data_IF_339854710827
#
_entry.id   IF_339854710827
#
_cell.length_a   1.000
_cell.length_b   1.000
_cell.length_c   1.000
_cell.angle_alpha   90.00
_cell.angle_beta   90.00
_cell.angle_gamma   90.00
#
_symmetry.space_group_name_H-M   'P 1'
#
loop_
_entity.id
_entity.type
_entity.pdbx_description
1 polymer ?
#
# COMPACT_ATOMS: atom_id res chain seq x y z
N UNK A 1 -5.97 8.24 18.06
CA UNK A 1 -6.62 7.48 16.81
C UNK A 1 -5.37 7.63 16.23
N UNK A 2 -4.88 7.11 15.23
CA UNK A 2 -3.26 7.66 14.64
C UNK A 2 -3.91 6.54 13.09
N UNK A 3 -3.73 7.66 12.13
CA UNK A 3 -3.35 6.63 10.28
C UNK A 3 -1.97 6.80 10.30
N UNK A 4 -1.58 5.69 10.00
CA UNK A 4 -0.18 5.04 9.29
C UNK A 4 0.05 5.06 7.70
N UNK A 5 -0.02 6.21 7.05
CA UNK A 5 -0.62 6.27 5.98
C UNK A 5 1.32 5.42 4.91
N UNK A 6 0.94 4.55 4.33
CA UNK A 6 2.02 3.83 3.44
C UNK A 6 2.11 4.43 1.68
N UNK A 7 2.69 5.18 1.65
CA UNK A 7 2.90 5.54 0.30
C UNK A 7 3.17 4.45 -0.87
N UNK A 8 3.52 4.74 -2.33
CA UNK A 8 3.88 3.91 -2.76
C UNK A 8 5.59 3.55 -3.51
N UNK A 9 5.24 3.03 -4.45
CA UNK A 9 6.81 3.04 -5.16
C UNK A 9 7.19 4.49 -5.83
N UNK A 10 8.17 4.83 -5.93
CA UNK A 10 8.47 6.33 -6.59
C UNK A 10 7.70 7.56 -5.55
N UNK A 11 7.50 7.59 -4.86
CA UNK A 11 6.67 8.20 -3.56
C UNK A 11 7.74 8.49 -2.44
N UNK A 12 7.67 9.44 -1.73
CA UNK A 12 7.89 10.07 -0.37
C UNK A 12 6.78 10.24 0.72
N UNK A 13 7.21 10.46 2.16
CA UNK A 13 6.00 10.47 2.78
C UNK A 13 5.25 11.82 2.78
N UNK A 14 5.89 12.52 1.74
CA UNK A 14 4.61 13.75 1.22
C UNK A 14 4.08 14.02 0.26
N UNK A 15 3.94 12.42 -0.56
CA UNK A 15 3.10 11.92 -1.23
C UNK A 15 1.56 13.07 -1.02
N UNK A 16 1.12 13.25 -2.53
CA UNK A 16 -0.12 14.29 -2.51
C UNK A 16 -1.17 13.46 -1.87
N UNK A 17 -1.29 12.44 -1.76
CA UNK A 17 -2.65 11.62 -1.05
C UNK A 17 -2.29 11.75 0.54
N UNK A 18 -1.14 11.11 0.58
CA UNK A 18 -0.69 11.52 2.10
C UNK A 18 -0.91 12.68 2.71
N UNK A 19 -0.39 13.70 2.00
CA UNK A 19 -0.40 15.17 2.62
C UNK A 19 -2.03 15.52 2.79
N UNK A 20 -2.85 14.93 1.91
CA UNK A 20 -4.71 14.95 1.75
C UNK A 20 -5.25 14.75 3.14
N UNK A 21 -4.98 13.01 3.09
CA UNK A 21 -5.53 12.19 3.99
C UNK A 21 -5.09 12.95 5.50
N UNK A 22 -3.69 13.76 5.64
CA UNK A 22 -3.24 14.04 6.94
C UNK A 22 -4.02 15.57 7.28
N UNK A 23 -4.14 15.90 6.70
CA UNK A 23 -4.59 17.92 6.71
C UNK A 23 -5.98 17.32 6.44
N UNK A 24 -6.91 16.35 5.83
CA UNK A 24 -8.39 16.04 6.33
C UNK A 24 -8.88 15.39 7.63
N UNK A 25 -7.83 14.43 8.02
CA UNK A 25 -7.81 13.83 9.39
C UNK A 25 -7.52 14.73 10.76
N UNK A 26 -6.78 15.41 10.65
CA UNK A 26 -6.74 16.66 10.91
C UNK A 26 -7.69 17.40 11.59
N UNK A 27 -8.83 17.82 10.96
CA UNK A 27 -10.00 18.23 11.38
C UNK A 27 -11.18 17.16 12.32
N UNK A 28 -10.59 15.78 12.33
CA UNK A 28 -11.17 14.96 12.54
C UNK A 28 -10.58 14.66 14.49
N UNK A 29 -9.29 15.61 14.44
CA UNK A 29 -8.59 15.19 15.83
C UNK A 29 -7.62 13.79 15.75
N UNK A 30 -7.55 13.48 14.23
CA UNK A 30 -6.83 11.80 14.02
C UNK A 30 -4.92 12.99 13.53
N UNK A 31 -4.11 11.72 14.32
CA UNK A 31 -2.94 11.97 14.09
C UNK A 31 -2.63 11.17 12.77
N UNK A 32 -1.81 11.81 11.80
CA UNK A 32 -1.29 11.00 11.09
C UNK A 32 0.57 10.88 10.81
N UNK A 33 0.71 9.42 10.54
CA UNK A 33 2.37 9.52 10.77
C UNK A 33 2.70 9.02 9.44
N UNK A 34 3.92 8.92 8.50
CA UNK A 34 4.13 9.27 7.09
C UNK A 34 5.09 8.48 7.24
N UNK A 35 5.70 7.46 7.33
CA UNK A 35 6.99 7.06 7.28
C UNK A 35 7.35 6.72 6.18
N UNK A 36 8.82 7.04 5.62
CA UNK A 36 9.21 7.11 4.21
C UNK A 36 9.72 5.18 4.75
N UNK A 37 9.35 5.05 3.18
CA UNK A 37 9.26 3.55 3.14
C UNK A 37 10.49 3.43 1.85
N UNK A 38 11.37 4.33 1.69
CA UNK A 38 12.31 3.89 0.81
C UNK A 38 13.57 3.09 0.86
N UNK A 39 13.32 1.99 1.56
CA UNK A 39 14.16 0.73 1.84
C UNK A 39 13.78 -0.51 1.44
N UNK A 40 14.49 -1.21 1.76
CA UNK A 40 15.06 -2.63 1.49
C UNK A 40 12.93 -3.54 2.33
N UNK A 41 12.16 -4.31 1.77
CA UNK A 41 11.05 -4.65 2.31
C UNK A 41 11.41 -5.43 3.83
N UNK A 42 11.98 -5.79 4.14
CA UNK A 42 12.77 -6.36 5.50
C UNK A 42 12.73 -5.09 6.78
N UNK A 43 12.90 -3.68 5.70
CA UNK A 43 13.23 -2.75 6.75
C UNK A 43 11.89 -2.25 6.52
N UNK A 44 11.14 -2.07 5.59
CA UNK A 44 10.03 -1.44 5.89
C UNK A 44 8.79 -2.14 7.24
N UNK A 45 9.19 -3.65 6.58
CA UNK A 45 7.84 -4.36 7.51
C UNK A 45 8.62 -4.30 9.11
N UNK A 46 10.02 -4.20 9.75
CA UNK A 46 10.33 -3.82 10.70
C UNK A 46 9.90 -2.35 11.69
N UNK A 47 10.29 -1.16 10.40
CA UNK A 47 9.40 -0.54 10.72
C UNK A 47 8.38 0.00 11.36
N UNK A 48 7.43 -0.64 10.34
CA UNK A 48 5.80 -0.55 10.53
C UNK A 48 5.83 -1.14 11.69
N UNK A 49 6.25 -2.61 12.12
CA UNK A 49 5.84 -3.44 12.95
C UNK A 49 6.42 -2.60 14.59
N UNK A 50 7.16 -1.85 14.20
CA UNK A 50 7.23 -0.84 15.32
C UNK A 50 6.36 0.84 15.52
N UNK A 51 6.05 0.78 14.40
CA UNK A 51 4.90 1.87 14.39
C UNK A 51 3.82 1.40 15.00
N UNK A 52 3.31 0.32 14.51
CA UNK A 52 1.81 -0.02 14.70
C UNK A 52 1.89 -0.53 16.34
N UNK A 53 3.24 -0.91 17.16
CA UNK A 53 2.97 -1.05 18.54
C UNK A 53 3.07 -0.11 19.38
N UNK A 54 3.77 1.44 18.75
CA UNK A 54 3.42 2.64 19.45
C UNK A 54 2.42 3.24 19.30
N UNK A 55 1.21 2.87 18.39
CA UNK A 55 0.38 3.22 18.24
C UNK A 55 -0.63 2.39 18.15
N UNK A 56 -0.89 1.70 19.05
CA UNK A 56 -2.21 0.32 19.33
C UNK A 56 -3.47 0.53 18.82
N UNK A 57 -4.15 1.99 18.50
CA UNK A 57 -4.89 2.33 17.99
C UNK A 57 -4.76 3.10 16.81
N UNK A 58 -4.08 2.42 16.08
CA UNK A 58 -3.51 2.74 14.70
C UNK A 58 -4.82 2.47 13.56
N UNK A 59 -4.60 3.07 12.33
CA UNK A 59 -5.61 2.58 11.42
C UNK A 59 -4.40 2.77 9.82
N UNK A 60 -3.93 1.34 8.93
CA UNK A 60 -2.91 1.77 7.94
C UNK A 60 -3.73 2.42 6.98
N UNK A 61 -3.52 3.48 6.22
CA UNK A 61 -3.80 3.78 5.00
C UNK A 61 -2.45 3.59 3.82
N UNK A 62 -2.98 2.56 2.63
CA UNK A 62 -1.98 2.09 1.69
C UNK A 62 -2.29 2.55 0.33
N UNK A 63 -1.33 2.85 -0.55
CA UNK A 63 -1.75 3.23 -1.67
C UNK A 63 -0.60 2.46 -2.44
N UNK A 64 -0.85 1.60 -3.64
CA UNK A 64 -0.06 1.01 -4.88
C UNK A 64 0.65 0.34 -3.73
N UNK A 65 2.04 0.15 -3.40
CA UNK A 65 2.69 -0.57 -2.97
C UNK A 65 3.23 -0.42 -1.46
N UNK A 66 2.28 0.51 -0.83
CA UNK A 66 2.11 1.07 0.56
C UNK A 66 1.19 0.24 0.63
N UNK A 67 -0.47 -0.01 -0.24
CA UNK A 67 -1.41 -0.82 0.14
C UNK A 67 -0.71 -2.38 0.31
N UNK A 68 0.55 -2.85 -0.50
CA UNK A 68 0.80 -4.12 -0.86
C UNK A 68 1.22 -4.13 1.04
N UNK A 69 1.87 -3.51 1.91
CA UNK A 69 2.48 -3.60 3.10
C UNK A 69 1.21 -3.59 4.03
N UNK A 70 0.70 -2.27 3.75
CA UNK A 70 -0.59 -2.58 4.56
C UNK A 70 -1.42 -3.36 4.98
N UNK A 71 -1.46 -4.43 3.31
CA UNK A 71 -2.31 -5.70 4.09
C UNK A 71 -1.94 -6.76 4.51
N UNK A 72 0.17 -6.82 4.31
CA UNK A 72 0.57 -8.20 4.86
C UNK A 72 0.87 -7.48 6.47
N UNK A 73 0.96 -6.26 6.80
CA UNK A 73 1.19 -5.74 8.44
C UNK A 73 -0.45 -5.87 8.80
N UNK A 74 -1.83 -5.96 7.73
CA UNK A 74 -2.81 -6.27 8.80
C UNK A 74 -2.74 -7.53 8.82
N UNK A 75 -2.46 -8.48 8.44
CA UNK A 75 -2.62 -10.15 8.26
C UNK A 75 -0.90 -10.26 9.49
N UNK A 76 -0.14 -9.80 9.96
CA UNK A 76 0.48 -9.98 10.89
C UNK A 76 -0.14 -9.45 12.25
N UNK A 77 -0.72 -8.46 12.10
CA UNK A 77 -0.92 -7.52 13.47
C UNK A 77 -1.98 -7.87 13.80
N UNK A 78 -3.12 -7.81 12.78
CA UNK A 78 -4.58 -7.89 12.98
C UNK A 78 -5.02 -5.81 13.07
N UNK A 79 -3.90 -4.99 12.54
CA UNK A 79 -3.80 -3.82 12.79
C UNK A 79 -4.84 -3.89 11.30
N UNK A 80 -6.12 -2.78 11.39
CA UNK A 80 -7.28 -2.14 10.21
C UNK A 80 -6.58 -1.68 9.50
N UNK A 81 -7.01 -1.85 7.97
CA UNK A 81 -6.14 -1.49 6.84
C UNK A 81 -7.32 -0.47 5.80
N UNK A 82 -6.65 0.79 5.51
CA UNK A 82 -7.58 1.16 3.91
C UNK A 82 -6.73 1.20 2.84
N UNK A 83 -7.46 0.83 2.10
CA UNK A 83 -6.36 0.53 0.90
C UNK A 83 -6.53 1.33 -0.56
N UNK A 84 -5.68 1.77 -1.70
CA UNK A 84 -6.01 2.34 -2.18
C UNK A 84 -5.14 2.01 -3.58
N UNK A 85 -6.00 1.73 -4.26
CA UNK A 85 -5.43 0.85 -5.62
C UNK A 85 -4.28 0.46 -5.20
N UNK A 86 -4.28 -0.89 -4.32
CA UNK A 86 -2.84 -1.34 -3.62
C UNK A 86 -2.51 -2.77 -4.60
N UNK A 87 -1.29 -2.81 -4.76
CA UNK A 87 -0.47 -3.78 -5.37
C UNK A 87 -0.72 -4.74 -4.60
N UNK A 88 -1.32 -6.37 -5.54
CA UNK A 88 -1.16 -7.49 -4.75
C UNK A 88 -0.32 -8.37 -4.84
N UNK A 89 0.95 -8.16 -6.40
CA UNK A 89 1.71 -8.93 -6.15
C UNK A 89 3.00 -8.03 -6.89
N UNK A 90 3.77 -7.41 -5.65
CA UNK A 90 5.00 -6.46 -6.42
C UNK A 90 6.26 -7.13 -7.18
N UNK A 91 6.07 -8.27 -6.52
CA UNK A 91 7.32 -9.21 -7.60
C UNK A 91 6.91 -9.57 -9.12
N UNK A 92 5.32 -9.42 -9.23
CA UNK A 92 5.05 -9.65 -11.43
C UNK A 92 5.15 -8.38 -11.20
N UNK A 93 4.74 -6.93 -10.62
CA UNK A 93 4.70 -5.65 -11.24
C UNK A 93 5.92 -5.23 -11.41
N UNK A 94 6.85 -5.80 -10.81
CA UNK A 94 8.12 -5.00 -10.60
C UNK A 94 9.23 -5.83 -11.71
N UNK A 95 8.74 -6.93 -12.36
CA UNK A 95 9.26 -7.49 -13.29
C UNK A 95 9.24 -6.60 -14.72
N UNK A 96 8.67 -5.79 -14.99
CA UNK A 96 9.06 -4.53 -15.88
C UNK A 96 10.44 -3.79 -15.92
N UNK A 97 11.13 -3.73 -14.90
CA UNK A 97 12.10 -3.65 -14.62
C UNK A 97 12.86 -3.86 -15.16
N UNK A 98 13.30 -5.36 -15.01
CA UNK A 98 14.08 -6.65 -15.83
C UNK A 98 13.81 -6.23 -17.17
N UNK A 99 12.28 -6.43 -17.92
CA UNK A 99 12.16 -6.95 -19.26
C UNK A 99 12.93 -5.34 -19.61
N UNK A 100 12.90 -4.10 -19.52
CA UNK A 100 13.34 -3.03 -20.20
C UNK A 100 14.56 -2.70 -20.00
N UNK A 101 15.36 -3.54 -18.95
CA UNK A 101 16.97 -3.24 -18.75
C UNK A 101 18.07 -4.24 -18.95
N UNK A 102 17.43 -5.69 -18.79
CA UNK A 102 18.18 -7.26 -18.25
C UNK A 102 17.94 -8.14 -19.16
N UNK A 103 16.72 -7.92 -20.37
CA UNK A 103 16.43 -9.03 -21.16
C UNK A 103 17.75 -10.08 -21.38
N UNK A 104 17.15 -11.29 -21.32
CA UNK A 104 18.85 -12.26 -21.64
C UNK A 104 19.77 -12.18 -20.19
N UNK A 105 19.97 -11.14 -19.25
CA UNK A 105 20.84 -11.54 -18.46
C UNK A 105 20.78 -12.79 -17.19
N UNK A 106 22.24 -13.25 -16.82
CA UNK A 106 21.83 -14.07 -15.30
C UNK A 106 21.81 -12.67 -14.57
N UNK A 107 20.87 -13.02 -13.88
CA UNK A 107 20.78 -11.77 -12.20
C UNK A 107 21.56 -12.18 -11.23
N UNK A 108 22.06 -11.87 -10.36
CA UNK A 108 22.35 -12.36 -8.67
C UNK A 108 21.32 -11.35 -7.62
N UNK A 109 20.98 -11.97 -6.60
CA UNK A 109 20.25 -11.55 -5.68
C UNK A 109 21.16 -10.28 -5.49
N UNK A 110 22.18 -9.38 -5.28
CA UNK A 110 22.69 -7.93 -5.07
C UNK A 110 22.47 -7.32 -6.43
N UNK A 111 21.92 -7.79 -7.51
CA UNK A 111 21.79 -6.90 -8.71
C UNK A 111 20.72 -6.07 -8.53
N UNK A 112 21.18 -4.49 -8.67
CA UNK A 112 20.40 -3.53 -8.56
C UNK A 112 19.20 -3.27 -9.80
N UNK A 113 18.09 -3.95 -9.62
CA UNK A 113 17.36 -3.69 -10.95
C UNK A 113 16.63 -2.15 -10.93
N UNK A 114 16.26 -1.52 -10.14
CA UNK A 114 15.54 -0.05 -9.81
C UNK A 114 16.02 0.86 -9.08
N UNK A 115 16.16 1.98 -8.92
CA UNK A 115 16.51 2.92 -8.15
C UNK A 115 15.01 3.63 -7.95
N UNK A 116 14.97 3.41 -6.78
CA UNK A 116 13.32 4.85 -6.70
C UNK A 116 13.85 6.07 -6.48
N UNK A 117 12.88 7.23 -6.88
CA UNK A 117 12.84 8.35 -6.53
C UNK A 117 13.41 9.11 -5.09
N UNK A 118 12.71 8.03 -4.13
CA UNK A 118 13.18 8.15 -3.03
C UNK A 118 14.77 7.78 -2.26
N UNK A 119 15.50 6.82 -3.56
CA UNK A 119 17.04 6.79 -2.70
C UNK A 119 16.75 5.18 -2.85
N UNK A 120 15.75 4.21 -2.97
CA UNK A 120 15.96 2.80 -2.66
C UNK A 120 15.98 2.11 -3.51
N UNK A 121 17.09 1.44 -3.21
CA UNK A 121 17.91 0.38 -4.54
C UNK A 121 17.35 -0.93 -4.57
N UNK A 122 16.28 -1.37 -5.21
CA UNK A 122 15.51 -2.34 -5.27
C UNK A 122 16.24 -3.46 -6.00
N UNK A 123 16.43 -4.52 -5.11
CA UNK A 123 17.66 -5.95 -5.75
C UNK A 123 16.59 -6.64 -6.80
N UNK A 124 17.65 -7.30 -7.03
CA UNK A 124 16.59 -8.79 -7.95
C UNK A 124 16.42 -9.71 -6.76
N UNK A 125 16.90 -9.91 -5.67
CA UNK A 125 16.19 -10.49 -4.68
C UNK A 125 15.36 -9.98 -3.89
N UNK A 126 14.56 -8.57 -4.20
CA UNK A 126 13.86 -8.86 -3.18
C UNK A 126 12.71 -9.42 -3.98
N UNK A 127 12.49 -9.19 -5.37
CA UNK A 127 11.13 -10.40 -5.89
C UNK A 127 11.21 -11.15 -5.34
N UNK A 128 12.00 -12.62 -4.67
CA UNK A 128 11.61 -13.31 -4.26
C UNK A 128 11.19 -13.23 -2.71
N UNK A 129 11.79 -12.21 -1.69
CA UNK A 129 11.00 -11.58 -1.28
C UNK A 129 9.67 -11.61 -0.90
N UNK A 130 9.22 -11.18 -2.33
CA UNK A 130 7.66 -10.75 -2.25
C UNK A 130 6.95 -11.80 -2.74
N UNK A 131 7.99 -12.48 -3.39
CA UNK A 131 7.21 -14.21 -3.40
C UNK A 131 6.87 -14.80 -2.37
N UNK A 132 8.05 -14.67 -1.42
CA UNK A 132 7.76 -15.48 -0.19
C UNK A 132 6.65 -14.75 0.63
N UNK A 133 6.27 -13.76 0.83
CA UNK A 133 5.19 -12.89 1.57
C UNK A 133 4.17 -13.06 0.82
N UNK A 134 3.58 -13.86 0.08
CA UNK A 134 2.11 -13.56 -0.92
C UNK A 134 1.30 -13.29 0.23
N UNK A 135 0.16 -12.38 0.62
CA UNK A 135 -0.91 -11.73 0.48
C UNK A 135 -2.04 -12.87 0.88
N UNK A 136 -2.45 -12.84 1.93
CA UNK A 136 -3.73 -13.79 2.69
C UNK A 136 -4.82 -13.38 3.05
N UNK A 137 -4.71 -12.50 3.58
CA UNK A 137 -5.91 -10.91 4.08
C UNK A 137 -6.91 -11.75 5.30
N UNK A 138 -6.31 -12.75 5.93
CA UNK A 138 -6.85 -13.41 7.16
C UNK A 138 -8.05 -12.42 8.30
N UNK A 139 -7.62 -10.91 7.66
CA UNK A 139 -8.69 -10.59 8.48
C UNK A 139 -9.62 -9.52 7.71
N UNK A 140 -10.12 -9.81 6.76
CA UNK A 140 -10.88 -8.89 5.72
C UNK A 140 -11.82 -8.41 5.92
N UNK A 141 -12.61 -8.38 7.09
CA UNK A 141 -13.54 -7.97 7.81
C UNK A 141 -12.84 -6.23 8.56
N UNK A 142 -11.08 -6.31 8.51
CA UNK A 142 -11.05 -5.27 8.58
C UNK A 142 -10.04 -4.45 7.67
N UNK A 143 -10.43 -4.72 6.27
CA UNK A 143 -9.87 -4.28 5.05
C UNK A 143 -10.73 -3.64 4.30
N UNK A 144 -10.59 -2.51 4.05
CA UNK A 144 -11.61 -1.40 3.03
C UNK A 144 -10.66 -1.08 1.60
N UNK A 145 -11.12 -1.65 0.68
CA UNK A 145 -10.63 -1.09 -0.39
C UNK A 145 -11.16 -0.46 -1.63
N UNK A 146 -10.69 0.82 -1.92
CA UNK A 146 -10.92 1.82 -2.85
C UNK A 146 -10.16 1.84 -4.43
N UNK A 147 -10.95 1.11 -5.21
CA UNK A 147 -10.48 1.00 -6.86
C UNK A 147 -11.08 2.25 -7.32
N UNK A 148 -10.42 2.16 -8.76
CA UNK A 148 -10.19 3.00 -9.77
C UNK A 148 -10.22 2.47 -10.73
N UNK A 149 -11.00 1.87 -11.82
CA UNK A 149 -11.25 0.79 -12.39
C UNK A 149 -10.34 1.41 -13.90
N UNK A 150 -9.95 2.47 -13.99
CA UNK A 150 -9.13 3.36 -14.99
C UNK A 150 -7.61 3.02 -14.59
N UNK A 151 -7.31 2.53 -13.36
CA UNK A 151 -5.98 2.50 -13.33
C UNK A 151 -5.03 1.33 -14.77
N UNK A 152 -4.00 2.43 -15.15
CA UNK A 152 -3.47 2.13 -16.27
C UNK A 152 -1.93 0.97 -15.50
N UNK A 153 -1.57 0.91 -14.25
CA UNK A 153 -0.60 0.23 -13.80
C UNK A 153 -0.59 -0.82 -13.27
N UNK A 154 -1.85 -1.29 -12.19
CA UNK A 154 -2.06 -2.15 -11.95
C UNK A 154 -3.39 -2.71 -12.12
N UNK A 155 -3.46 -4.16 -13.08
CA UNK A 155 -4.94 -4.83 -12.58
C UNK A 155 -5.91 -4.99 -11.86
N UNK A 156 -6.77 -3.99 -12.25
CA UNK A 156 -7.86 -3.20 -11.05
C UNK A 156 -9.41 -4.37 -10.92
N UNK A 157 -9.10 -5.60 -12.10
CA UNK A 157 -10.21 -6.20 -12.34
C UNK A 157 -9.82 -7.92 -10.95
N UNK A 158 -8.18 -8.12 -11.60
CA UNK A 158 -7.63 -8.88 -10.93
C UNK A 158 -7.38 -8.72 -9.20
N UNK A 159 -7.23 -7.18 -8.91
CA UNK A 159 -7.12 -6.86 -7.61
C UNK A 159 -8.48 -6.64 -6.69
N UNK A 160 -9.86 -6.57 -7.53
CA UNK A 160 -11.12 -6.42 -7.08
C UNK A 160 -10.98 -8.21 -6.34
N UNK A 161 -11.08 -8.85 -7.61
CA UNK A 161 -11.71 -9.97 -7.56
C UNK A 161 -10.65 -10.95 -6.31
N UNK A 162 -9.76 -10.66 -6.22
CA UNK A 162 -8.52 -10.87 -4.75
C UNK A 162 -8.92 -10.52 -3.66
N UNK A 163 -9.43 -9.15 -3.55
CA UNK A 163 -10.21 -8.85 -1.88
C UNK A 163 -11.67 -9.43 -1.95
N UNK A 164 -12.45 -9.50 -2.62
CA UNK A 164 -13.67 -10.05 -2.99
C UNK A 164 -13.59 -11.51 -2.56
N UNK A 165 -12.65 -11.90 -2.96
CA UNK A 165 -12.64 -13.69 -2.85
C UNK A 165 -12.14 -13.85 -1.63
N UNK A 166 -11.51 -13.03 -0.73
CA UNK A 166 -11.33 -12.87 0.60
C UNK A 166 -12.41 -12.42 1.21
N UNK A 167 -13.55 -11.60 1.24
CA UNK A 167 -14.16 -11.05 1.35
C UNK A 167 -14.26 -9.80 2.44
N UNK A 168 -13.30 -9.14 1.64
CA UNK A 168 -12.68 -7.85 1.97
C UNK A 168 -13.90 -6.94 1.47
N UNK A 169 -14.60 -5.98 2.17
CA UNK A 169 -15.09 -4.33 1.45
C UNK A 169 -14.23 -4.16 0.41
N UNK A 170 -15.24 -4.36 -0.84
CA UNK A 170 -14.30 -3.10 -1.90
C UNK A 170 -15.11 -2.43 -2.49
N UNK A 171 -14.82 -1.28 -2.73
CA UNK A 171 -14.99 -0.01 -3.43
C UNK A 171 -14.63 -0.11 -4.73
N UNK A 172 -15.13 -0.85 -6.16
CA UNK A 172 -14.88 0.16 -7.32
C UNK A 172 -15.39 1.08 -7.74
N UNK A 173 -14.44 1.84 -8.63
CA UNK A 173 -15.59 2.81 -9.16
C UNK A 173 -15.10 3.15 -10.71
N UNK A 174 -15.40 3.35 -11.34
CA UNK A 174 -15.50 3.33 -12.98
C UNK A 174 -14.23 4.29 -13.67
N UNK A 175 -13.82 4.16 -14.49
CA UNK A 175 -12.35 5.29 -14.36
C UNK A 175 -11.42 5.52 -13.59
N UNK A 176 -11.49 6.79 -13.64
CA UNK A 176 -10.13 7.37 -12.63
C UNK A 176 -8.66 6.94 -13.17
N UNK A 177 -7.61 6.42 -12.54
CA UNK A 177 -5.71 6.49 -12.93
C UNK A 177 -5.56 5.86 -11.33
N UNK A 178 -4.26 5.38 -11.70
CA UNK A 178 -3.71 4.12 -10.91
C UNK A 178 -2.97 5.63 -9.59
N UNK A 179 -2.72 7.06 -9.74
CA UNK A 179 -2.95 7.68 -8.92
C UNK A 179 -3.99 8.43 -8.24
N UNK A 180 -4.99 8.06 -8.22
CA UNK A 180 -6.13 8.44 -7.92
C UNK A 180 -6.34 10.22 -8.10
N UNK A 181 -6.12 10.65 -9.17
CA UNK A 181 -6.13 12.09 -9.26
C UNK A 181 -7.50 12.79 -8.63
N UNK A 182 -8.28 12.31 -8.31
CA UNK A 182 -9.72 12.55 -7.43
C UNK A 182 -9.79 12.01 -5.98
N UNK A 183 -8.58 12.32 -5.39
CA UNK A 183 -8.42 11.77 -4.19
C UNK A 183 -8.76 12.96 -3.20
N UNK A 184 -8.62 13.87 -3.69
CA UNK A 184 -9.56 15.07 -2.93
C UNK A 184 -11.18 14.81 -2.52
N UNK A 185 -11.96 14.40 -3.73
CA UNK A 185 -13.27 13.87 -3.46
C UNK A 185 -13.26 12.93 -2.69
N UNK A 186 -12.41 11.66 -2.92
CA UNK A 186 -12.51 10.42 -2.08
C UNK A 186 -11.93 10.11 -0.49
N UNK A 187 -11.37 11.42 -0.34
CA UNK A 187 -10.88 11.45 1.29
C UNK A 187 -11.61 11.30 2.35
N UNK A 188 -12.78 12.24 1.81
CA UNK A 188 -13.89 12.02 3.37
C UNK A 188 -14.34 10.39 3.70
N UNK A 189 -14.54 9.75 2.31
CA UNK A 189 -14.80 8.14 2.29
C UNK A 189 -13.70 7.36 3.28
N UNK A 190 -12.54 7.88 2.85
CA UNK A 190 -11.51 7.10 3.31
C UNK A 190 -11.09 7.40 4.77
N UNK A 191 -11.14 8.73 5.45
CA UNK A 191 -11.12 8.97 6.93
C UNK A 191 -12.58 8.68 7.73
N UNK A 192 -13.54 8.36 6.69
CA UNK A 192 -14.45 8.00 7.47
C UNK A 192 -14.67 6.52 7.71
N UNK A 193 -14.15 5.83 6.86
CA UNK A 193 -13.36 4.14 7.11
C UNK A 193 -12.83 3.97 8.31
N UNK A 194 -11.50 4.87 8.62
CA UNK A 194 -10.58 5.39 9.58
C UNK A 194 -11.53 5.59 10.67
N UNK A 195 -12.54 6.22 10.79
CA UNK A 195 -13.23 6.28 12.07
C UNK A 195 -14.17 4.99 12.58
N UNK A 196 -15.00 4.47 11.26
CA UNK A 196 -15.85 3.51 11.60
C UNK A 196 -15.29 2.03 12.39
N UNK A 197 -13.87 2.10 12.02
CA UNK A 197 -12.79 0.59 12.51
C UNK A 197 -12.57 1.42 14.20
N UNK A 198 -12.94 2.97 14.86
CA UNK A 198 -13.06 3.09 16.17
C UNK A 198 -14.57 2.87 16.55
N UNK A 199 -15.81 2.06 16.15
CA UNK A 199 -16.55 2.32 16.83
C UNK A 199 -17.20 0.86 16.87
N UNK A 200 -16.31 -0.12 16.69
CA UNK A 200 -16.01 -1.30 17.08
C UNK A 200 -15.25 -2.17 18.04
#
# INVERSE_FOLDING_TARGET
MTIIYLHGLDSDPNATKAVITANHAKEFGIDTLRPDLNCPPDDVVAKLLNLIKENPNAVLVGSSLGGYFATLLSDMTGTPAVLLNPSICPDLSFQRFLTDNFDGQALTDDTIIYTTTGGWQIRYGDLAWFEKHRLTVKNPQKIKVLLKMGDELLDAHATQAFFESCGADVVAQDGGDHRMSDYKEQVGRVVGWVQAHQSK
#
